data_IF_742839464303
#
_entry.id   IF_742839464303
#
_cell.length_a   1.000
_cell.length_b   1.000
_cell.length_c   1.000
_cell.angle_alpha   90.00
_cell.angle_beta   90.00
_cell.angle_gamma   90.00
#
_symmetry.space_group_name_H-M   'P 1'
#
loop_
_entity.id
_entity.type
_entity.pdbx_description
1 polymer ?
#
# COMPACT_ATOMS: atom_id res chain seq x y z
N UNK A 1 -22.87 -3.32 89.61
CA UNK A 1 -21.95 -3.58 88.91
C UNK A 1 -22.60 -4.04 87.48
N UNK A 2 -22.04 -4.25 86.03
CA UNK A 2 -22.44 -3.86 85.06
C UNK A 2 -23.47 -2.77 84.66
N UNK A 3 -22.52 -1.94 83.97
CA UNK A 3 -20.64 -1.90 83.00
C UNK A 3 -21.67 -1.05 81.81
N UNK A 4 -21.57 0.68 81.73
CA UNK A 4 -21.90 1.62 81.02
C UNK A 4 -21.22 1.92 79.71
N UNK A 5 -21.68 1.71 78.49
CA UNK A 5 -20.95 2.31 77.71
C UNK A 5 -20.47 1.52 76.23
N UNK A 6 -20.90 1.38 74.97
CA UNK A 6 -19.56 1.93 74.38
C UNK A 6 -20.58 2.31 72.84
N UNK A 7 -20.95 3.31 72.49
CA UNK A 7 -21.34 3.86 71.52
C UNK A 7 -20.06 3.53 70.21
N UNK A 8 -20.05 3.24 69.31
CA UNK A 8 -18.67 3.51 68.09
C UNK A 8 -20.00 3.17 66.85
N UNK A 9 -20.51 4.06 65.99
CA UNK A 9 -19.71 5.06 65.20
C UNK A 9 -19.55 4.44 64.02
N UNK A 10 -20.00 4.84 63.09
CA UNK A 10 -19.85 4.37 61.83
C UNK A 10 -18.54 3.70 60.94
N UNK A 11 -19.05 2.46 60.36
CA UNK A 11 -17.87 2.42 58.98
C UNK A 11 -19.15 1.78 57.81
N UNK A 12 -19.72 3.28 57.14
CA UNK A 12 -20.44 3.25 55.59
C UNK A 12 -18.38 2.65 54.57
N UNK A 13 -19.37 1.40 54.43
CA UNK A 13 -18.52 0.96 53.34
C UNK A 13 -19.22 0.92 51.61
N UNK A 14 -19.51 2.08 51.26
CA UNK A 14 -20.04 2.41 49.93
C UNK A 14 -18.63 1.48 49.07
N UNK A 15 -18.68 0.51 48.75
CA UNK A 15 -17.57 0.09 47.44
C UNK A 15 -18.38 0.82 46.00
N UNK A 16 -17.75 1.63 45.83
CA UNK A 16 -17.81 2.57 44.77
C UNK A 16 -17.07 1.49 43.67
N UNK A 17 -17.42 0.53 43.08
CA UNK A 17 -16.62 0.09 41.89
C UNK A 17 -16.71 1.59 40.93
N UNK A 18 -14.95 2.18 40.91
CA UNK A 18 -14.82 2.76 39.91
C UNK A 18 -14.45 1.61 38.71
N UNK A 19 -15.26 1.37 37.61
CA UNK A 19 -14.61 0.52 36.78
C UNK A 19 -14.00 1.64 35.38
N UNK A 20 -12.70 1.61 36.08
CA UNK A 20 -11.87 2.36 34.95
C UNK A 20 -12.30 2.05 33.43
N UNK A 21 -13.05 3.15 32.95
CA UNK A 21 -12.80 2.73 31.41
C UNK A 21 -11.60 2.52 31.20
N UNK A 22 -10.48 1.69 30.50
CA UNK A 22 -9.78 1.60 29.69
C UNK A 22 -10.46 1.69 28.18
N UNK A 23 -9.76 3.11 27.55
CA UNK A 23 -10.24 3.21 26.17
C UNK A 23 -9.51 2.54 25.65
N UNK A 24 -9.25 0.99 25.37
CA UNK A 24 -8.38 0.62 24.55
C UNK A 24 -8.26 1.38 23.40
N UNK A 25 -6.91 1.90 22.79
CA UNK A 25 -7.30 2.23 21.73
C UNK A 25 -7.11 1.04 20.41
N UNK A 26 -8.64 1.01 19.95
CA UNK A 26 -9.26 -0.17 18.98
C UNK A 26 -8.16 0.42 17.54
N UNK A 27 -7.12 -0.62 17.30
CA UNK A 27 -6.39 -1.24 16.14
C UNK A 27 -7.66 -1.04 15.15
N UNK A 28 -7.70 -0.01 14.24
CA UNK A 28 -8.63 -0.19 13.43
C UNK A 28 -8.24 -1.53 12.46
N UNK A 29 -9.02 -2.85 11.86
CA UNK A 29 -8.55 -3.93 10.76
C UNK A 29 -8.07 -2.65 9.60
N UNK A 30 -7.69 -3.66 8.85
CA UNK A 30 -7.14 -3.45 7.62
C UNK A 30 -8.75 -2.99 6.57
N UNK A 31 -9.73 -4.09 6.38
CA UNK A 31 -10.76 -3.58 5.80
C UNK A 31 -11.33 -2.30 6.24
N UNK A 32 -11.59 -1.91 7.66
CA UNK A 32 -12.26 -0.63 8.79
C UNK A 32 -11.64 0.44 7.86
N UNK A 33 -10.14 0.00 7.71
CA UNK A 33 -9.10 1.60 7.19
C UNK A 33 -9.62 1.46 5.90
N UNK A 34 -9.65 0.71 5.04
CA UNK A 34 -9.56 0.88 3.60
C UNK A 34 -11.33 1.24 3.17
N UNK A 35 -12.52 0.71 3.87
CA UNK A 35 -13.55 0.98 3.86
C UNK A 35 -13.98 2.74 3.88
N UNK A 36 -13.09 3.02 4.69
CA UNK A 36 -12.91 4.92 5.90
C UNK A 36 -12.32 5.60 4.71
N UNK A 37 -11.46 5.17 3.77
CA UNK A 37 -10.99 5.74 2.48
C UNK A 37 -12.08 5.93 1.51
N UNK A 38 -12.28 4.62 1.41
CA UNK A 38 -13.27 4.26 0.27
C UNK A 38 -14.22 5.54 0.41
N UNK A 39 -15.36 5.37 1.59
CA UNK A 39 -16.19 6.55 1.64
C UNK A 39 -15.85 7.86 1.65
N UNK A 40 -14.29 8.07 2.19
CA UNK A 40 -14.14 9.25 1.97
C UNK A 40 -13.47 10.14 0.62
N UNK A 41 -12.83 9.27 -0.17
CA UNK A 41 -12.51 9.64 -1.46
C UNK A 41 -13.62 9.39 -2.54
N UNK A 42 -14.66 8.98 -2.29
CA UNK A 42 -15.80 8.59 -2.87
C UNK A 42 -15.17 7.80 -3.98
N UNK A 43 -14.29 6.67 -3.59
CA UNK A 43 -13.51 5.74 -4.99
C UNK A 43 -13.59 4.20 -4.20
N UNK A 44 -13.25 3.38 -4.90
CA UNK A 44 -12.89 2.08 -5.20
C UNK A 44 -11.67 1.71 -4.93
N UNK A 45 -11.23 1.15 -3.61
CA UNK A 45 -10.20 0.63 -3.41
C UNK A 45 -9.50 -0.72 -3.28
N UNK A 46 -8.91 -1.10 -4.04
CA UNK A 46 -8.43 -2.44 -4.46
C UNK A 46 -6.87 -2.91 -3.56
N UNK A 47 -6.81 -3.89 -2.88
CA UNK A 47 -5.58 -4.28 -1.92
C UNK A 47 -5.09 -5.85 -2.16
N UNK A 48 -3.94 -6.10 -1.91
CA UNK A 48 -2.88 -7.25 -2.07
C UNK A 48 -1.58 -6.82 -1.48
N UNK A 49 -1.60 -7.71 -0.28
CA UNK A 49 -0.49 -7.90 0.98
C UNK A 49 -0.05 -8.85 0.26
N UNK A 50 0.82 -9.49 -0.03
CA UNK A 50 1.52 -11.13 -0.07
C UNK A 50 2.96 -11.02 0.32
N UNK A 51 3.44 -12.02 1.22
CA UNK A 51 4.76 -12.43 1.32
C UNK A 51 5.19 -13.25 0.57
N UNK A 52 6.19 -13.72 0.03
CA UNK A 52 6.85 -14.59 -0.69
C UNK A 52 7.18 -15.73 -0.08
N UNK A 53 7.71 -15.27 1.15
CA UNK A 53 8.54 -16.15 1.81
C UNK A 53 8.15 -17.20 3.12
N UNK A 54 6.72 -16.76 3.60
CA UNK A 54 5.39 -17.56 3.82
C UNK A 54 4.23 -17.33 3.55
N UNK A 55 4.09 -17.45 2.50
CA UNK A 55 2.78 -17.55 1.54
C UNK A 55 1.43 -16.95 2.27
N UNK A 56 1.77 -16.20 3.47
CA UNK A 56 0.89 -14.79 3.69
C UNK A 56 0.08 -14.03 3.03
N UNK A 57 -0.96 -13.94 3.28
CA UNK A 57 -1.84 -12.75 1.95
C UNK A 57 -2.99 -11.97 2.72
N UNK A 58 -3.33 -10.82 2.48
CA UNK A 58 -3.86 -10.25 3.18
C UNK A 58 -4.75 -9.42 1.90
N UNK A 59 -6.04 -9.56 1.42
CA UNK A 59 -6.41 -8.69 0.30
C UNK A 59 -7.64 -8.28 0.75
N UNK A 60 -8.14 -7.30 0.00
CA UNK A 60 -9.27 -6.89 -0.28
C UNK A 60 -9.95 -6.30 -1.72
N UNK A 61 -11.18 -6.81 -2.16
CA UNK A 61 -11.19 -6.58 -3.72
C UNK A 61 -10.39 -6.51 -4.61
N UNK A 62 -9.69 -7.72 -4.38
CA UNK A 62 -8.33 -8.37 -5.21
C UNK A 62 -8.64 -9.21 -6.73
N UNK A 63 -10.48 -9.39 -6.52
CA UNK A 63 -10.55 -10.11 -7.82
C UNK A 63 -11.12 -9.09 -8.75
N UNK A 64 -11.50 -7.81 -8.79
CA UNK A 64 -12.18 -6.45 -9.30
C UNK A 64 -10.61 -6.24 -9.99
N UNK A 65 -11.43 -5.27 -11.47
CA UNK A 65 -11.07 -4.66 -12.12
C UNK A 65 -10.52 -3.12 -11.49
N UNK A 66 -9.13 -3.12 -12.07
CA UNK A 66 -8.77 -1.36 -11.65
C UNK A 66 -7.87 -1.18 -13.27
N UNK A 67 -7.73 0.45 -13.70
CA UNK A 67 -6.86 0.68 -14.55
C UNK A 67 -5.39 0.74 -14.08
N UNK A 68 -4.51 -0.03 -14.79
CA UNK A 68 -3.13 -0.30 -14.72
C UNK A 68 -2.15 1.17 -14.31
N UNK A 69 -2.68 2.15 -15.55
CA UNK A 69 -1.94 3.31 -15.95
C UNK A 69 -0.69 2.95 -15.68
N UNK A 70 0.07 3.59 -15.15
CA UNK A 70 1.83 3.39 -15.53
C UNK A 70 2.13 1.73 -14.36
N UNK A 71 1.49 1.12 -13.91
CA UNK A 71 1.93 -0.01 -13.29
C UNK A 71 1.99 -1.14 -14.04
N UNK A 72 1.47 -0.90 -15.50
CA UNK A 72 1.71 -1.88 -16.61
C UNK A 72 3.33 -1.80 -16.82
N UNK A 73 4.35 -1.01 -16.61
CA UNK A 73 5.42 -0.80 -17.17
C UNK A 73 6.33 -1.85 -16.57
N UNK A 74 6.21 -2.42 -15.57
CA UNK A 74 7.22 -3.49 -15.05
C UNK A 74 7.10 -4.79 -15.61
N UNK A 75 5.57 -4.98 -16.14
CA UNK A 75 5.19 -6.16 -17.02
C UNK A 75 5.81 -5.63 -18.45
N UNK A 76 5.81 -4.38 -18.80
CA UNK A 76 6.39 -4.39 -20.04
C UNK A 76 7.85 -4.89 -20.50
N UNK A 77 8.49 -4.18 -19.48
CA UNK A 77 9.94 -4.44 -19.46
C UNK A 77 10.15 -5.70 -19.25
N UNK A 78 9.36 -6.38 -18.44
CA UNK A 78 9.46 -8.41 -18.33
C UNK A 78 9.46 -9.18 -19.50
N UNK A 79 8.30 -8.51 -19.83
CA UNK A 79 8.25 -9.03 -21.74
C UNK A 79 9.64 -8.63 -22.31
N UNK A 80 10.10 -6.99 -22.63
CA UNK A 80 11.25 -7.04 -23.42
C UNK A 80 12.29 -7.77 -22.22
N UNK A 81 12.54 -8.28 -21.45
CA UNK A 81 13.45 -9.24 -20.57
C UNK A 81 13.26 -10.68 -21.40
N UNK A 82 12.39 -11.40 -21.46
CA UNK A 82 12.03 -12.04 -21.69
C UNK A 82 12.32 -12.78 -23.32
N UNK A 83 12.89 -11.40 -23.96
CA UNK A 83 13.01 -11.36 -25.78
C UNK A 83 14.24 -11.38 -25.63
N UNK A 84 14.60 -10.64 -24.87
CA UNK A 84 16.65 -10.78 -24.76
C UNK A 84 16.98 -12.05 -24.53
N UNK A 85 16.02 -12.50 -23.13
CA UNK A 85 16.42 -14.04 -23.04
C UNK A 85 16.21 -15.03 -24.02
N UNK A 86 15.32 -14.81 -24.96
CA UNK A 86 14.69 -15.65 -26.04
C UNK A 86 15.91 -15.44 -27.20
N UNK A 87 17.17 -14.07 -27.14
CA UNK A 87 17.72 -14.01 -28.32
C UNK A 87 17.31 -13.17 -29.14
N UNK A 88 15.92 -12.56 -28.90
CA UNK A 88 15.16 -12.24 -30.14
C UNK A 88 15.18 -10.49 -29.75
N UNK A 89 15.80 -9.72 -29.03
CA UNK A 89 16.25 -8.70 -28.34
C UNK A 89 17.37 -8.29 -27.59
N UNK A 90 17.98 -7.34 -27.73
CA UNK A 90 19.02 -6.79 -27.19
C UNK A 90 19.02 -5.79 -26.65
N UNK A 91 19.61 -5.51 -25.01
CA UNK A 91 19.48 -4.53 -24.56
C UNK A 91 20.94 -3.29 -24.82
N UNK A 92 21.44 -3.31 -25.61
CA UNK A 92 22.53 -2.83 -26.22
C UNK A 92 21.96 -1.94 -27.77
N UNK A 93 21.15 -2.31 -27.98
CA UNK A 93 20.12 -1.75 -29.01
C UNK A 93 20.21 -0.59 -28.62
N UNK A 94 20.66 0.61 -30.15
CA UNK A 94 20.06 1.79 -30.34
C UNK A 94 18.38 2.25 -30.40
N UNK A 95 18.00 2.26 -29.49
CA UNK A 95 16.02 2.92 -30.35
C UNK A 95 16.24 4.19 -30.57
N UNK A 96 16.44 4.73 -31.54
CA UNK A 96 15.51 5.91 -32.21
C UNK A 96 14.34 6.02 -32.34
N UNK A 97 14.26 7.42 -32.56
CA UNK A 97 13.06 8.11 -32.48
C UNK A 97 12.97 9.51 -32.70
N UNK A 98 11.96 10.05 -33.21
CA UNK A 98 11.64 11.40 -33.26
C UNK A 98 10.72 12.39 -32.23
N UNK A 99 10.87 13.76 -32.15
CA UNK A 99 10.26 14.88 -31.32
C UNK A 99 8.57 14.13 -31.26
N UNK A 100 8.01 13.64 -32.62
CA UNK A 100 6.78 13.45 -33.00
C UNK A 100 6.14 12.28 -32.28
N UNK A 101 6.98 11.49 -31.69
CA UNK A 101 7.08 10.03 -30.70
C UNK A 101 6.81 10.14 -29.82
N UNK A 102 7.26 11.78 -29.35
CA UNK A 102 7.04 12.23 -27.66
C UNK A 102 5.64 12.37 -27.41
N UNK A 103 5.06 11.66 -26.30
CA UNK A 103 4.01 12.40 -25.21
C UNK A 103 4.43 12.89 -24.03
N UNK A 104 3.34 13.04 -23.89
CA UNK A 104 2.96 13.92 -22.40
C UNK A 104 3.71 13.12 -21.20
N UNK A 105 4.86 14.26 -20.39
CA UNK A 105 5.76 13.29 -19.31
C UNK A 105 6.55 12.12 -20.07
N UNK A 106 7.27 13.01 -20.89
CA UNK A 106 8.60 12.15 -21.25
C UNK A 106 9.89 13.06 -21.11
N UNK A 107 10.30 13.14 -19.52
CA UNK A 107 11.51 13.91 -19.06
C UNK A 107 12.97 13.29 -19.36
N UNK A 108 12.77 12.06 -19.86
CA UNK A 108 14.31 11.57 -19.97
C UNK A 108 14.11 11.37 -21.42
N UNK A 109 13.44 10.25 -22.37
CA UNK A 109 13.10 10.05 -23.54
C UNK A 109 13.46 11.38 -24.41
N UNK A 110 13.04 12.97 -23.91
CA UNK A 110 13.01 14.33 -24.70
C UNK A 110 14.11 14.56 -24.74
N UNK A 111 15.52 14.28 -23.90
CA UNK A 111 17.05 14.49 -23.80
C UNK A 111 17.46 13.99 -24.92
N UNK A 112 16.70 12.72 -25.68
CA UNK A 112 17.42 11.90 -26.33
C UNK A 112 16.77 11.42 -27.63
N UNK A 113 16.26 12.54 -28.51
CA UNK A 113 15.64 12.42 -29.40
C UNK A 113 16.92 12.28 -30.37
N UNK A 114 17.67 13.46 -30.56
CA UNK A 114 19.09 13.45 -31.42
C UNK A 114 19.82 12.11 -31.18
N UNK A 115 20.21 11.67 -29.83
CA UNK A 115 21.45 10.41 -30.09
C UNK A 115 20.56 9.12 -29.53
N UNK A 116 19.37 9.09 -29.68
CA UNK A 116 18.49 7.99 -29.20
C UNK A 116 18.90 7.44 -27.74
N UNK A 117 18.51 5.76 -27.83
CA UNK A 117 18.62 5.59 -26.20
C UNK A 117 18.66 4.01 -26.33
N UNK A 118 19.76 3.43 -25.38
CA UNK A 118 19.56 1.83 -25.49
C UNK A 118 18.09 1.14 -24.42
N UNK A 119 18.08 0.34 -25.17
CA UNK A 119 16.96 -0.82 -23.96
C UNK A 119 17.05 -0.70 -23.09
N UNK A 120 18.27 -1.11 -22.47
CA UNK A 120 18.55 -1.22 -20.69
C UNK A 120 18.29 0.00 -20.07
N UNK A 121 18.64 1.75 -21.04
CA UNK A 121 18.04 2.88 -20.34
C UNK A 121 16.68 3.07 -19.87
N UNK A 122 15.66 1.99 -20.93
CA UNK A 122 14.34 2.18 -20.71
C UNK A 122 13.89 1.62 -19.22
N UNK A 123 14.39 0.58 -19.03
CA UNK A 123 14.00 -0.64 -18.10
C UNK A 123 14.37 0.03 -16.54
N UNK A 124 15.51 1.01 -16.49
CA UNK A 124 15.84 2.00 -15.34
C UNK A 124 15.47 3.13 -14.97
N UNK A 125 14.22 3.75 -15.60
CA UNK A 125 13.81 4.88 -15.10
C UNK A 125 13.53 5.16 -13.99
N UNK A 126 13.33 4.87 -13.06
CA UNK A 126 12.33 5.05 -11.29
C UNK A 126 13.58 5.42 -10.89
#
# INVERSE_FOLDING_TARGET
MRGLRRIKTNFLFLITITVGLATSAQAQTLTETVQSWERRLDARIGLLLYDPSNEWEVSYRADELFPMSSTFKPLLCGAVLAEVDAGTESLSDHVTYQSADLVDYSPVTSKHVETGMMSERYAKQR
#
